data_IF_100628256634
#
_entry.id   IF_100628256634
#
_cell.length_a   1.000
_cell.length_b   1.000
_cell.length_c   1.000
_cell.angle_alpha   90.00
_cell.angle_beta   90.00
_cell.angle_gamma   90.00
#
_symmetry.space_group_name_H-M   'P 1'
#
loop_
_entity.id
_entity.type
_entity.pdbx_description
1 polymer ?
#
# COMPACT_ATOMS: atom_id res chain seq x y z
N UNK A 1 -52.27 -49.22 -68.37
CA UNK A 1 -53.15 -49.92 -67.21
C UNK A 1 -51.93 -51.00 -66.23
N UNK A 2 -51.15 -49.76 -64.90
CA UNK A 2 -50.01 -50.90 -64.54
C UNK A 2 -50.79 -51.60 -63.44
N UNK A 3 -50.48 -52.94 -63.55
CA UNK A 3 -51.37 -54.04 -62.50
C UNK A 3 -50.74 -53.32 -61.44
N UNK A 4 -52.03 -54.43 -60.17
CA UNK A 4 -51.94 -53.82 -58.96
C UNK A 4 -50.48 -54.34 -57.92
N UNK A 5 -49.96 -55.61 -59.03
CA UNK A 5 -48.80 -56.09 -58.56
C UNK A 5 -47.74 -55.18 -58.49
N UNK A 6 -47.26 -54.30 -59.70
CA UNK A 6 -46.58 -53.37 -59.98
C UNK A 6 -46.08 -51.99 -59.07
N UNK A 7 -47.55 -52.10 -58.80
CA UNK A 7 -47.66 -50.57 -57.91
C UNK A 7 -47.11 -50.99 -56.69
N UNK A 8 -47.30 -52.39 -56.07
CA UNK A 8 -46.94 -52.78 -54.65
C UNK A 8 -45.54 -53.20 -54.46
N UNK A 9 -45.05 -53.46 -55.50
CA UNK A 9 -43.26 -53.66 -55.51
C UNK A 9 -42.77 -51.95 -56.16
N UNK A 10 -43.26 -51.10 -56.48
CA UNK A 10 -42.73 -49.79 -56.41
C UNK A 10 -42.78 -49.31 -54.84
N UNK A 11 -44.27 -49.19 -54.20
CA UNK A 11 -43.85 -49.03 -52.98
C UNK A 11 -43.25 -49.78 -51.83
N UNK A 12 -42.81 -51.47 -52.24
CA UNK A 12 -41.67 -51.98 -51.49
C UNK A 12 -40.91 -51.35 -52.17
N UNK A 13 -40.07 -51.24 -52.90
CA UNK A 13 -38.40 -50.48 -53.01
C UNK A 13 -38.74 -48.91 -52.39
N UNK A 14 -39.70 -47.80 -52.82
CA UNK A 14 -39.65 -46.43 -51.68
C UNK A 14 -39.58 -46.63 -50.72
N UNK A 15 -39.99 -48.36 -49.98
CA UNK A 15 -40.68 -48.19 -48.13
C UNK A 15 -38.55 -48.61 -47.64
N UNK A 16 -38.07 -49.32 -48.40
CA UNK A 16 -36.63 -49.95 -48.80
C UNK A 16 -36.02 -48.92 -48.53
N UNK A 17 -36.08 -47.94 -49.66
CA UNK A 17 -35.17 -46.52 -49.48
C UNK A 17 -35.30 -45.36 -48.47
N UNK A 18 -36.05 -45.81 -48.16
CA UNK A 18 -36.44 -44.60 -46.51
C UNK A 18 -36.37 -45.07 -45.60
N UNK A 19 -36.44 -46.78 -45.65
CA UNK A 19 -35.37 -47.58 -44.40
C UNK A 19 -33.84 -47.24 -44.58
N UNK A 20 -33.41 -47.54 -45.58
CA UNK A 20 -32.18 -47.38 -45.65
C UNK A 20 -31.74 -45.88 -45.36
N UNK A 21 -32.32 -44.91 -45.30
CA UNK A 21 -32.34 -43.41 -44.96
C UNK A 21 -32.58 -43.57 -43.76
N UNK A 22 -33.40 -43.88 -42.80
CA UNK A 22 -33.49 -43.79 -41.77
C UNK A 22 -32.79 -44.18 -41.02
N UNK A 23 -31.73 -45.36 -41.07
CA UNK A 23 -30.81 -46.15 -40.70
C UNK A 23 -29.43 -45.18 -40.47
N UNK A 24 -29.18 -44.77 -41.23
CA UNK A 24 -28.42 -43.74 -41.89
C UNK A 24 -28.37 -42.45 -40.76
N UNK A 25 -29.64 -41.80 -40.56
CA UNK A 25 -29.62 -40.90 -39.78
C UNK A 25 -29.60 -41.33 -38.20
N UNK A 26 -30.33 -42.47 -38.38
CA UNK A 26 -29.83 -42.92 -36.51
C UNK A 26 -28.80 -43.27 -36.05
N UNK A 27 -27.75 -43.83 -37.37
CA UNK A 27 -26.05 -43.75 -36.80
C UNK A 27 -25.92 -42.61 -36.84
N UNK A 28 -26.23 -41.25 -37.66
CA UNK A 28 -25.77 -39.71 -37.31
C UNK A 28 -26.15 -39.15 -35.91
N UNK A 29 -27.33 -39.97 -35.31
CA UNK A 29 -28.14 -39.75 -34.14
C UNK A 29 -27.39 -40.10 -32.60
N UNK A 30 -26.40 -41.41 -33.27
CA UNK A 30 -26.27 -42.03 -32.27
C UNK A 30 -24.77 -41.37 -32.27
N UNK A 31 -24.13 -41.21 -33.14
CA UNK A 31 -23.11 -40.16 -33.06
C UNK A 31 -22.92 -38.91 -32.17
N UNK A 32 -24.14 -38.23 -32.39
CA UNK A 32 -24.35 -36.90 -31.59
C UNK A 32 -24.87 -37.32 -30.60
N UNK A 33 -25.32 -38.66 -29.63
CA UNK A 33 -26.11 -38.56 -28.33
C UNK A 33 -24.07 -39.23 -27.57
N UNK A 34 -22.68 -39.69 -28.40
CA UNK A 34 -22.20 -40.07 -27.71
C UNK A 34 -21.45 -38.57 -27.54
N UNK A 35 -21.53 -37.58 -28.46
CA UNK A 35 -20.70 -36.31 -28.23
C UNK A 35 -21.64 -35.82 -26.53
N UNK A 36 -22.75 -36.04 -27.15
CA UNK A 36 -23.57 -34.82 -25.66
C UNK A 36 -23.12 -35.60 -24.27
N UNK A 37 -23.00 -37.50 -24.49
CA UNK A 37 -22.24 -37.91 -23.63
C UNK A 37 -20.87 -37.07 -22.54
N UNK A 38 -20.46 -37.07 -23.71
CA UNK A 38 -18.71 -37.06 -23.54
C UNK A 38 -18.61 -34.91 -22.79
N UNK A 39 -19.43 -34.54 -23.60
CA UNK A 39 -19.75 -32.93 -23.54
C UNK A 39 -20.27 -33.36 -21.74
N UNK A 40 -21.48 -34.09 -21.45
CA UNK A 40 -21.91 -34.19 -19.87
C UNK A 40 -20.81 -34.72 -19.00
N UNK A 41 -19.75 -35.37 -19.44
CA UNK A 41 -18.97 -36.15 -18.42
C UNK A 41 -17.63 -35.13 -18.08
N UNK A 42 -17.48 -34.55 -19.54
CA UNK A 42 -16.75 -32.52 -19.26
C UNK A 42 -17.43 -32.24 -18.30
N UNK A 43 -18.66 -31.86 -18.68
CA UNK A 43 -19.54 -30.48 -17.60
C UNK A 43 -19.02 -31.47 -16.08
N UNK A 44 -19.55 -32.53 -15.50
CA UNK A 44 -19.64 -32.84 -14.64
C UNK A 44 -17.80 -33.14 -14.21
N UNK A 45 -17.01 -33.36 -14.51
CA UNK A 45 -15.71 -33.05 -14.29
C UNK A 45 -15.48 -31.54 -13.46
N UNK A 46 -15.49 -30.52 -14.81
CA UNK A 46 -15.21 -29.19 -14.46
C UNK A 46 -16.45 -28.94 -13.22
N UNK A 47 -17.45 -28.88 -12.87
CA UNK A 47 -18.13 -28.91 -11.90
C UNK A 47 -17.86 -29.41 -10.60
N UNK A 48 -17.25 -30.40 -10.43
CA UNK A 48 -16.29 -31.02 -9.18
C UNK A 48 -15.37 -30.25 -8.98
N UNK A 49 -14.73 -29.72 -10.01
CA UNK A 49 -13.47 -28.93 -9.76
C UNK A 49 -13.63 -27.59 -9.51
N UNK A 50 -14.69 -26.91 -9.71
CA UNK A 50 -15.89 -25.57 -9.84
C UNK A 50 -15.78 -25.41 -8.06
N UNK A 51 -16.51 -26.93 -7.76
CA UNK A 51 -16.88 -27.17 -5.77
C UNK A 51 -15.66 -27.18 -5.59
N UNK A 52 -14.21 -27.95 -5.76
CA UNK A 52 -13.00 -27.84 -5.02
C UNK A 52 -12.66 -26.46 -4.88
N UNK A 53 -12.22 -25.71 -6.04
CA UNK A 53 -11.99 -24.41 -5.85
C UNK A 53 -12.87 -22.93 -4.77
N UNK A 54 -14.13 -23.56 -4.63
CA UNK A 54 -15.08 -22.79 -3.74
C UNK A 54 -14.89 -22.85 -2.13
N UNK A 55 -14.78 -24.64 -1.80
CA UNK A 55 -14.19 -25.32 -0.60
C UNK A 55 -12.51 -24.55 -0.29
N UNK A 56 -12.19 -24.29 -1.55
CA UNK A 56 -10.51 -23.76 -0.92
C UNK A 56 -10.62 -21.87 -0.73
N UNK A 57 -11.68 -21.44 -1.57
CA UNK A 57 -11.55 -20.13 -1.42
C UNK A 57 -12.53 -19.52 0.12
N UNK A 58 -13.58 -20.66 0.13
CA UNK A 58 -13.99 -20.49 1.65
C UNK A 58 -13.24 -20.61 2.88
N UNK A 59 -12.10 -21.88 2.59
CA UNK A 59 -10.93 -21.52 4.04
C UNK A 59 -9.96 -20.44 4.06
N UNK A 60 -9.80 -20.10 2.76
CA UNK A 60 -9.01 -18.38 2.59
C UNK A 60 -9.79 -17.21 3.21
N UNK A 61 -11.05 -17.06 2.85
CA UNK A 61 -12.28 -16.05 2.98
C UNK A 61 -12.14 -16.13 4.98
N UNK A 62 -12.26 -17.67 5.49
CA UNK A 62 -12.22 -17.52 6.66
C UNK A 62 -10.99 -16.99 7.39
N UNK A 63 -9.64 -17.85 6.75
CA UNK A 63 -8.43 -17.09 7.16
C UNK A 63 -8.28 -15.70 7.07
N UNK A 64 -8.68 -15.17 5.90
CA UNK A 64 -9.10 -13.52 6.04
C UNK A 64 -9.56 -12.84 7.37
N UNK A 65 -10.88 -13.07 7.49
CA UNK A 65 -11.48 -12.55 8.63
C UNK A 65 -10.56 -12.56 9.96
N UNK A 66 -10.05 -13.65 9.58
CA UNK A 66 -9.11 -13.90 11.59
C UNK A 66 -7.80 -12.91 11.71
N UNK A 67 -7.23 -12.72 10.13
CA UNK A 67 -6.38 -11.75 9.69
C UNK A 67 -6.85 -10.49 10.27
N UNK A 68 -7.81 -9.97 9.88
CA UNK A 68 -8.75 -8.84 9.95
C UNK A 68 -9.36 -8.24 11.13
N UNK A 69 -8.99 -9.29 12.11
CA UNK A 69 -9.82 -9.36 13.32
C UNK A 69 -8.48 -8.82 14.28
N UNK A 70 -7.37 -9.64 13.98
CA UNK A 70 -5.88 -9.29 14.20
C UNK A 70 -5.38 -8.31 14.44
N UNK A 71 -5.27 -7.41 13.01
CA UNK A 71 -5.53 -6.17 12.82
C UNK A 71 -6.12 -5.08 13.59
N UNK A 72 -7.18 -5.19 13.94
CA UNK A 72 -8.13 -4.62 14.60
C UNK A 72 -7.94 -4.49 16.25
N UNK A 73 -7.50 -5.67 16.85
CA UNK A 73 -6.68 -5.90 18.10
C UNK A 73 -5.47 -5.04 18.26
N UNK A 74 -4.68 -4.84 17.40
CA UNK A 74 -3.15 -4.52 17.53
C UNK A 74 -3.50 -3.22 16.92
N UNK A 75 -3.97 -2.27 16.65
CA UNK A 75 -5.04 -1.06 15.76
C UNK A 75 -5.77 -0.34 17.43
N UNK A 76 -5.93 -1.74 17.88
CA UNK A 76 -6.51 -0.90 19.51
C UNK A 76 -5.51 -0.73 20.49
N UNK A 77 -4.32 -1.75 20.28
CA UNK A 77 -3.38 -1.98 21.58
C UNK A 77 -2.26 -0.86 20.91
N UNK A 78 -1.89 -0.35 19.95
CA UNK A 78 -1.44 0.56 19.36
C UNK A 78 -2.09 2.29 19.35
N UNK A 79 -3.29 2.10 19.54
CA UNK A 79 -4.06 3.53 20.34
C UNK A 79 -4.09 3.30 21.84
N UNK A 80 -4.01 2.40 22.45
CA UNK A 80 -3.59 2.77 23.89
C UNK A 80 -2.30 2.23 24.60
N UNK A 81 -1.52 2.56 23.59
CA UNK A 81 -0.10 2.33 23.65
C UNK A 81 0.12 3.86 23.49
N UNK A 82 -0.56 4.52 22.43
CA UNK A 82 -0.21 5.68 22.16
C UNK A 82 -1.06 6.88 23.30
N UNK A 83 -2.32 6.31 23.90
CA UNK A 83 -2.51 7.32 24.88
C UNK A 83 -2.20 7.28 26.31
N UNK A 84 -1.35 5.85 26.70
CA UNK A 84 -0.52 5.61 27.40
C UNK A 84 0.56 6.34 27.58
N UNK A 85 1.57 6.56 26.59
CA UNK A 85 2.88 7.06 26.22
C UNK A 85 2.50 8.68 25.91
N UNK A 86 1.35 9.01 25.23
CA UNK A 86 0.83 10.52 25.31
C UNK A 86 0.23 11.23 26.78
N UNK A 87 0.59 10.11 27.95
CA UNK A 87 -0.14 10.93 29.25
C UNK A 87 1.10 12.15 29.40
N UNK A 88 1.13 13.10 28.34
CA UNK A 88 2.15 14.49 28.31
C UNK A 88 0.81 15.28 28.14
N UNK A 89 0.37 15.93 29.19
CA UNK A 89 -0.64 16.55 29.51
C UNK A 89 0.33 18.25 29.73
N UNK A 90 1.20 18.42 28.50
CA UNK A 90 1.13 19.51 28.56
C UNK A 90 0.33 20.69 28.22
N UNK A 91 0.39 21.35 28.85
CA UNK A 91 -0.65 22.89 28.18
C UNK A 91 -0.56 23.47 27.35
N UNK A 92 -1.49 23.93 26.88
CA UNK A 92 -1.74 24.42 25.16
C UNK A 92 -0.51 25.72 24.94
N UNK A 93 -0.78 26.62 26.39
CA UNK A 93 0.26 27.38 26.06
C UNK A 93 1.73 27.15 26.12
N UNK A 94 2.04 26.05 26.97
CA UNK A 94 3.15 25.44 27.25
C UNK A 94 4.35 24.79 25.61
N UNK A 95 2.89 24.50 25.04
CA UNK A 95 2.89 23.47 23.65
C UNK A 95 2.99 24.84 22.60
N UNK A 96 2.58 25.62 22.36
CA UNK A 96 2.76 27.20 21.63
C UNK A 96 4.04 27.48 21.59
N UNK A 97 4.30 27.56 23.04
CA UNK A 97 5.79 28.23 23.41
C UNK A 97 6.71 27.19 22.74
N UNK A 98 6.54 26.29 22.81
CA UNK A 98 8.00 25.16 22.27
C UNK A 98 7.67 24.72 20.92
N UNK A 99 6.61 25.15 20.37
CA UNK A 99 6.57 25.36 18.76
C UNK A 99 7.39 26.30 18.15
N UNK A 100 6.49 27.94 18.76
CA UNK A 100 7.07 28.84 18.63
C UNK A 100 9.03 29.17 18.75
N UNK A 101 9.46 28.74 19.90
CA UNK A 101 10.72 28.45 20.12
C UNK A 101 11.19 27.20 18.91
N UNK A 102 10.98 26.50 18.65
CA UNK A 102 11.72 25.38 17.73
C UNK A 102 11.41 25.98 16.35
N UNK A 103 10.16 26.57 15.55
CA UNK A 103 9.84 27.28 15.07
C UNK A 103 11.02 28.67 14.64
N UNK A 104 11.22 29.41 15.44
CA UNK A 104 12.27 30.13 14.82
C UNK A 104 13.77 29.71 14.95
N UNK A 105 13.81 28.68 15.75
CA UNK A 105 15.22 28.13 15.37
C UNK A 105 15.25 27.70 14.37
N UNK A 106 14.78 26.34 14.01
CA UNK A 106 15.14 26.01 12.26
C UNK A 106 14.67 26.64 11.30
N UNK A 107 13.72 27.85 11.35
CA UNK A 107 13.82 29.11 10.22
C UNK A 107 15.47 29.24 10.26
N UNK A 108 16.09 30.54 11.17
CA UNK A 108 17.26 30.55 11.53
C UNK A 108 18.54 29.58 11.32
N UNK A 109 18.25 28.55 11.01
CA UNK A 109 19.26 27.30 10.79
C UNK A 109 19.30 27.23 9.28
N UNK A 110 18.06 27.48 8.77
CA UNK A 110 17.88 27.03 7.29
C UNK A 110 18.60 28.07 6.79
N UNK A 111 18.59 29.19 6.91
CA UNK A 111 19.40 30.09 6.32
C UNK A 111 20.66 30.28 6.66
N UNK A 112 21.42 29.76 6.97
CA UNK A 112 22.79 29.49 7.19
C UNK A 112 23.33 28.92 6.14
N UNK A 113 24.53 29.44 5.49
CA UNK A 113 25.25 29.31 4.49
C UNK A 113 26.02 27.36 4.35
N UNK A 114 26.08 27.35 6.26
CA UNK A 114 26.09 25.71 6.42
C UNK A 114 25.52 24.94 6.14
N UNK A 115 24.12 25.26 5.93
CA UNK A 115 22.97 24.42 5.52
C UNK A 115 22.25 24.38 3.80
N UNK A 116 22.70 25.83 3.26
CA UNK A 116 22.78 26.45 1.83
C UNK A 116 23.27 25.11 0.91
N UNK A 117 24.55 25.27 1.41
CA UNK A 117 25.87 24.82 0.73
C UNK A 117 25.66 23.15 0.65
N UNK A 118 24.91 22.26 1.30
CA UNK A 118 24.42 21.06 1.14
C UNK A 118 25.60 20.16 1.42
N UNK A 119 26.37 20.32 2.28
CA UNK A 119 27.50 19.58 2.55
C UNK A 119 26.76 18.55 3.61
N UNK A 120 27.02 17.11 3.59
CA UNK A 120 26.90 16.18 4.00
C UNK A 120 27.50 16.05 5.33
N UNK A 121 29.09 16.46 5.18
CA UNK A 121 29.63 16.62 6.27
C UNK A 121 29.75 17.56 7.33
N UNK A 122 29.34 18.57 7.11
CA UNK A 122 29.15 19.70 7.68
C UNK A 122 27.73 19.55 8.42
N UNK A 123 27.05 19.16 7.38
CA UNK A 123 25.99 19.05 8.22
C UNK A 123 25.42 18.05 9.61
N UNK A 124 26.08 16.79 9.45
CA UNK A 124 25.87 16.23 9.97
C UNK A 124 26.60 15.81 11.31
N UNK A 125 28.14 17.35 11.39
CA UNK A 125 29.48 17.84 12.12
C UNK A 125 27.91 18.79 13.11
N UNK A 126 27.23 19.31 12.01
CA UNK A 126 26.57 20.68 13.16
C UNK A 126 25.59 20.04 13.90
N UNK A 127 24.79 18.76 12.94
CA UNK A 127 23.45 18.53 13.98
C UNK A 127 24.32 17.72 14.93
N UNK A 128 25.06 16.95 15.03
CA UNK A 128 25.77 15.52 16.03
C UNK A 128 26.03 17.10 17.35
N UNK A 129 26.79 18.30 17.13
CA UNK A 129 26.61 19.17 17.60
C UNK A 129 25.89 20.04 18.42
N UNK A 130 24.75 20.60 17.72
CA UNK A 130 23.11 20.66 18.23
C UNK A 130 22.96 19.93 19.21
N UNK A 131 22.92 18.59 18.47
CA UNK A 131 21.85 17.48 19.54
C UNK A 131 23.20 17.41 21.10
N UNK A 132 23.74 17.35 20.89
CA UNK A 132 24.86 17.56 22.28
C UNK A 132 24.44 18.73 23.30
N UNK A 133 24.16 19.74 22.16
CA UNK A 133 23.69 21.03 23.22
C UNK A 133 22.45 21.08 24.07
N UNK A 134 21.54 20.02 23.13
CA UNK A 134 20.63 19.56 23.74
C UNK A 134 20.09 18.43 24.63
N UNK A 135 20.78 18.09 25.30
CA UNK A 135 21.31 16.94 25.58
C UNK A 135 20.62 16.35 25.01
N UNK A 136 20.75 15.82 23.48
CA UNK A 136 20.32 14.49 22.44
C UNK A 136 19.28 14.46 22.29
N UNK A 137 18.78 15.71 22.91
CA UNK A 137 16.82 15.72 22.97
C UNK A 137 16.06 15.64 21.67
N UNK A 138 17.04 16.18 20.58
CA UNK A 138 17.05 16.56 19.39
C UNK A 138 17.46 15.85 18.05
N UNK A 139 16.67 15.51 17.01
CA UNK A 139 17.24 14.77 15.70
C UNK A 139 17.28 16.04 14.75
N UNK A 140 18.11 15.98 13.90
CA UNK A 140 18.28 16.91 12.86
C UNK A 140 18.60 16.20 11.75
N UNK A 141 18.10 16.66 10.52
CA UNK A 141 18.56 16.04 8.84
C UNK A 141 17.90 16.69 8.37
N UNK A 142 18.72 16.90 6.86
CA UNK A 142 18.20 17.76 5.68
C UNK A 142 18.24 16.87 4.85
N UNK A 143 17.26 17.27 4.07
CA UNK A 143 16.94 15.58 2.79
C UNK A 143 16.56 16.46 1.58
N UNK A 144 17.02 16.55 0.46
CA UNK A 144 16.66 17.18 -1.21
C UNK A 144 15.36 16.68 -1.17
N UNK A 145 14.53 17.49 -2.63
CA UNK A 145 13.59 17.21 -2.47
C UNK A 145 12.91 16.24 -3.31
N UNK A 146 13.56 14.91 -3.31
CA UNK A 146 13.45 13.59 -4.33
C UNK A 146 13.95 12.59 -2.84
N UNK A 147 13.90 13.53 -1.67
CA UNK A 147 14.13 12.59 -0.51
C UNK A 147 15.54 11.91 0.25
N UNK A 148 16.83 12.19 -0.73
CA UNK A 148 17.96 11.70 -0.53
C UNK A 148 18.25 12.63 -0.01
N UNK A 149 18.83 12.26 1.86
CA UNK A 149 19.66 12.29 2.90
C UNK A 149 20.90 12.79 2.57
N UNK A 150 21.03 14.41 3.03
CA UNK A 150 22.32 14.96 3.10
C UNK A 150 22.75 14.85 4.41
N UNK A 151 22.20 15.22 5.84
CA UNK A 151 22.83 14.96 6.94
C UNK A 151 21.86 14.64 8.16
N UNK A 152 22.79 14.22 9.02
CA UNK A 152 22.11 13.36 10.09
C UNK A 152 22.41 13.90 11.62
N UNK A 153 22.02 13.76 12.30
CA UNK A 153 22.74 13.10 13.86
C UNK A 153 23.14 12.61 14.25
N UNK A 154 21.90 11.25 13.58
CA UNK A 154 21.97 9.83 13.72
C UNK A 154 22.58 9.03 12.85
N UNK A 155 23.76 7.75 13.63
CA UNK A 155 24.34 7.28 12.87
C UNK A 155 23.61 5.63 12.45
N UNK A 156 23.55 5.28 11.24
CA UNK A 156 23.40 4.03 10.75
C UNK A 156 21.56 3.86 10.28
N UNK A 157 20.77 5.34 10.29
CA UNK A 157 19.85 4.97 9.74
C UNK A 157 19.79 5.10 8.84
N UNK A 158 18.41 3.63 8.16
CA UNK A 158 18.35 3.29 6.88
C UNK A 158 18.07 4.54 5.86
N UNK A 159 17.95 4.35 4.42
CA UNK A 159 17.27 5.71 3.56
C UNK A 159 15.70 4.67 3.51
N UNK A 160 14.89 6.12 3.73
CA UNK A 160 13.81 5.99 4.44
C UNK A 160 13.14 6.91 2.76
N UNK A 161 11.88 6.45 2.30
CA UNK A 161 10.78 7.88 1.42
C UNK A 161 10.69 8.78 2.56
N UNK A 162 9.99 10.19 2.13
CA UNK A 162 9.80 10.85 2.73
C UNK A 162 8.97 11.91 2.30
N UNK A 163 8.54 11.52 0.94
CA UNK A 163 7.63 11.88 0.11
C UNK A 163 6.29 12.19 0.40
N UNK A 164 5.84 11.48 1.33
CA UNK A 164 4.38 11.26 1.71
C UNK A 164 4.36 11.68 3.20
N UNK A 165 4.83 12.75 3.65
CA UNK A 165 5.44 13.14 4.64
C UNK A 165 4.62 14.63 4.47
N UNK A 166 3.71 15.18 5.38
CA UNK A 166 2.60 15.82 5.24
C UNK A 166 3.73 17.05 5.85
N UNK A 167 4.66 17.39 6.50
CA UNK A 167 5.88 18.26 6.82
C UNK A 167 7.06 18.09 6.13
N UNK A 168 7.09 17.27 5.29
CA UNK A 168 8.28 17.15 4.51
C UNK A 168 7.46 18.05 2.98
N UNK A 169 5.96 17.67 2.40
CA UNK A 169 5.63 18.31 1.31
C UNK A 169 5.17 19.86 2.20
N UNK A 170 5.18 19.95 2.81
CA UNK A 170 4.48 21.43 3.45
C UNK A 170 6.10 22.42 3.64
N UNK A 171 7.05 21.56 3.47
CA UNK A 171 8.22 22.29 3.26
C UNK A 171 8.71 22.69 1.89
N UNK A 172 8.38 21.64 0.96
CA UNK A 172 8.68 21.86 -0.35
C UNK A 172 7.77 22.83 -0.45
N UNK A 173 6.68 23.28 -0.12
CA UNK A 173 5.83 24.00 -0.65
C UNK A 173 6.43 25.76 0.07
N UNK A 174 7.63 25.67 0.57
CA UNK A 174 7.95 26.74 0.85
C UNK A 174 7.45 27.23 2.17
N UNK A 175 6.98 26.37 3.05
CA UNK A 175 6.66 26.57 4.18
C UNK A 175 6.90 26.02 5.25
N UNK A 176 7.22 26.62 6.25
CA UNK A 176 7.77 25.79 7.43
C UNK A 176 6.39 25.33 8.41
N UNK A 177 6.66 24.20 8.59
CA UNK A 177 5.47 22.97 9.24
C UNK A 177 5.58 22.52 10.08
N UNK A 178 4.76 22.39 11.28
CA UNK A 178 5.15 21.71 12.49
C UNK A 178 4.01 20.68 12.40
N UNK A 179 3.85 19.29 12.83
CA UNK A 179 3.60 18.09 12.89
C UNK A 179 2.27 18.58 14.23
N UNK A 180 1.42 17.17 14.51
CA UNK A 180 0.71 17.02 15.63
C UNK A 180 2.43 16.11 16.13
N UNK A 181 1.78 15.60 17.64
CA UNK A 181 2.79 14.60 18.35
C UNK A 181 2.61 13.30 17.40
N UNK A 182 4.06 12.50 17.46
CA UNK A 182 3.66 11.44 17.28
C UNK A 182 5.07 10.45 17.59
N UNK A 183 5.24 9.40 16.91
CA UNK A 183 6.05 8.35 17.81
C UNK A 183 7.06 7.83 16.31
N UNK A 184 8.33 8.40 16.54
CA UNK A 184 9.09 8.32 15.36
C UNK A 184 9.56 6.91 14.84
N UNK A 185 9.82 6.84 13.54
CA UNK A 185 10.07 5.54 13.23
C UNK A 185 11.94 4.66 13.73
N UNK A 186 12.28 5.60 13.71
CA UNK A 186 13.86 6.04 14.25
C UNK A 186 14.20 5.50 15.61
N UNK A 187 13.74 6.55 16.37
CA UNK A 187 14.13 6.51 17.88
C UNK A 187 13.19 5.86 18.57
N UNK A 188 11.60 5.90 18.17
CA UNK A 188 10.61 5.38 18.79
C UNK A 188 10.08 5.90 19.94
N UNK A 189 10.52 7.81 19.91
CA UNK A 189 10.19 8.85 20.97
C UNK A 189 9.28 9.47 20.22
N UNK A 190 8.12 10.06 21.20
CA UNK A 190 7.30 10.96 21.10
C UNK A 190 7.95 12.41 20.76
N UNK A 191 7.53 12.60 19.84
CA UNK A 191 8.82 14.14 18.83
C UNK A 191 7.75 14.87 18.67
N UNK A 192 7.73 16.27 18.52
CA UNK A 192 7.27 16.92 17.42
C UNK A 192 8.04 17.66 16.90
N UNK A 193 7.89 17.16 15.32
CA UNK A 193 8.40 17.58 14.12
C UNK A 193 8.50 19.11 13.07
N UNK A 194 9.62 19.67 13.44
CA UNK A 194 9.20 21.01 12.77
C UNK A 194 10.49 20.89 10.85
N UNK A 195 9.52 20.98 10.11
CA UNK A 195 10.20 21.43 8.95
C UNK A 195 10.10 22.92 7.96
N UNK A 196 11.65 22.96 7.56
CA UNK A 196 11.35 24.45 7.56
C UNK A 196 12.26 24.07 5.81
N UNK A 197 11.69 24.85 4.44
CA UNK A 197 12.45 25.19 3.51
C UNK A 197 13.94 25.32 3.86
N UNK A 198 14.84 25.07 2.72
CA UNK A 198 16.07 25.23 3.07
C UNK A 198 16.09 25.87 1.34
N UNK A 199 16.24 27.62 1.25
CA UNK A 199 16.11 28.68 -0.37
C UNK A 199 17.86 28.89 -0.68
N UNK A 200 17.95 28.63 -2.07
CA UNK A 200 18.71 28.79 -3.05
C UNK A 200 18.10 30.07 -4.15
N UNK A 201 18.54 31.10 -3.88
CA UNK A 201 17.92 31.98 -5.29
C UNK A 201 16.16 31.57 -5.63
N UNK A 202 15.62 31.52 -4.09
CA UNK A 202 14.29 31.89 -4.36
C UNK A 202 13.59 30.25 -4.57
N UNK A 203 14.86 29.12 -5.03
CA UNK A 203 14.25 28.25 -5.13
C UNK A 203 14.30 27.20 -3.66
N UNK A 204 13.78 26.04 -3.43
CA UNK A 204 13.08 25.44 -2.25
C UNK A 204 14.71 24.45 -2.94
N UNK A 205 15.57 24.16 -2.38
CA UNK A 205 16.75 23.07 -2.65
C UNK A 205 16.96 21.70 -1.90
N UNK A 206 16.48 22.04 -0.27
CA UNK A 206 16.10 21.27 0.56
C UNK A 206 15.07 21.33 1.42
N UNK A 207 14.94 20.30 2.42
CA UNK A 207 14.19 20.24 3.41
C UNK A 207 15.25 20.13 4.94
N UNK A 208 14.98 21.30 5.63
CA UNK A 208 15.79 20.99 6.85
C UNK A 208 14.43 20.60 8.25
N UNK A 209 14.58 19.29 8.95
CA UNK A 209 13.55 18.94 8.99
C UNK A 209 14.67 19.06 11.18
N UNK A 210 13.73 18.87 11.88
CA UNK A 210 14.13 19.03 13.56
C UNK A 210 13.12 18.18 14.40
N UNK A 211 13.06 16.67 15.10
CA UNK A 211 12.44 15.82 15.95
C UNK A 211 12.85 16.78 16.93
N UNK A 212 11.70 17.30 18.06
CA UNK A 212 12.10 17.96 19.56
C UNK A 212 11.15 16.47 20.49
N UNK A 213 12.31 15.75 21.01
CA UNK A 213 11.49 14.82 21.63
C UNK A 213 10.83 15.26 22.95
N UNK A 214 9.58 15.05 23.27
CA UNK A 214 8.61 16.03 24.03
C UNK A 214 8.48 15.16 25.21
N UNK A 215 8.85 15.38 26.54
CA UNK A 215 8.74 14.86 27.86
C UNK A 215 7.77 15.04 28.74
N UNK A 216 7.57 14.69 29.34
CA UNK A 216 6.41 14.66 30.58
C UNK A 216 7.32 15.46 31.58
#
# INVERSE_FOLDING_TARGET
>A
MVTAGELTVNTMIETCEDIELQEKEIEKMNAHLNKVTVAAEEISAGTEEVASVIEEQSSIIETMASQTSKFEKMSETMTKLIKEHSQIKVPKETMDLIKSKWMNFIKNLAEKDEIINLNSTEHTKLFKKLSKEHNNKIVLYTYTPDSTRIGCNLDDIPPIDLRNRPWFIGALEGKTFVSDLYITTDTYEIVLTIASPVYYKEEVIAVLGLDVVIES
#
